data_IF_394230624009
#
_entry.id   IF_394230624009
#
_cell.length_a   1.000
_cell.length_b   1.000
_cell.length_c   1.000
_cell.angle_alpha   90.00
_cell.angle_beta   90.00
_cell.angle_gamma   90.00
#
_symmetry.space_group_name_H-M   'P 1'
#
loop_
_entity.id
_entity.type
_entity.pdbx_description
1 polymer ?
#
# COMPACT_ATOMS: atom_id res chain seq x y z
N UNK A 1 13.01 64.09 20.50
CA UNK A 1 12.07 63.81 19.63
C UNK A 1 11.90 62.73 19.78
N UNK A 2 10.98 62.22 20.11
CA UNK A 2 10.37 60.39 19.92
C UNK A 2 9.93 60.80 18.71
N UNK A 3 10.52 59.54 17.90
CA UNK A 3 10.09 58.79 16.40
C UNK A 3 9.14 57.76 16.55
N UNK A 4 8.19 57.78 16.01
CA UNK A 4 7.16 56.41 16.45
C UNK A 4 7.33 55.35 15.51
N UNK A 5 7.01 54.60 15.50
CA UNK A 5 6.95 53.05 14.81
C UNK A 5 5.53 52.49 14.36
N UNK A 6 5.60 52.99 12.69
CA UNK A 6 4.43 53.01 12.43
C UNK A 6 4.02 50.88 12.14
N UNK A 7 3.09 51.11 12.68
CA UNK A 7 2.44 49.48 12.79
C UNK A 7 2.02 49.25 11.39
N UNK A 8 2.17 48.13 10.73
CA UNK A 8 2.04 47.80 9.16
C UNK A 8 0.74 46.95 9.41
N UNK A 9 -0.49 47.78 8.96
CA UNK A 9 -1.78 46.73 8.93
C UNK A 9 -1.51 45.66 8.18
N UNK A 10 -1.89 44.55 9.08
CA UNK A 10 -1.94 43.27 7.99
C UNK A 10 -3.46 43.32 7.55
N UNK A 11 -3.76 43.03 6.37
CA UNK A 11 -5.05 43.33 5.72
C UNK A 11 -5.74 41.46 6.00
N UNK A 12 -6.21 41.20 6.69
CA UNK A 12 -7.05 40.25 6.41
C UNK A 12 -8.20 40.17 5.40
N UNK A 13 -8.37 39.72 4.26
CA UNK A 13 -9.15 39.62 3.00
C UNK A 13 -10.40 38.17 4.31
N UNK A 14 -11.57 39.17 4.26
CA UNK A 14 -12.79 38.75 4.46
C UNK A 14 -13.39 37.09 3.64
N UNK A 15 -13.44 36.35 3.60
CA UNK A 15 -14.50 35.53 2.41
C UNK A 15 -15.54 35.73 1.95
N UNK A 16 -15.51 36.36 0.21
CA UNK A 16 -15.94 36.60 -0.25
C UNK A 16 -17.37 35.64 -0.56
N UNK A 17 -19.31 36.80 -0.17
CA UNK A 17 -19.79 35.89 -0.07
C UNK A 17 -20.21 34.79 -1.55
N UNK A 18 -20.69 33.64 -1.51
CA UNK A 18 -21.08 33.13 -2.39
C UNK A 18 -20.12 31.78 -2.53
N UNK A 19 -18.31 31.93 -2.12
CA UNK A 19 -17.17 31.45 -2.51
C UNK A 19 -17.48 30.17 -1.54
N UNK A 20 -17.31 28.91 -1.58
CA UNK A 20 -17.48 27.90 -1.03
C UNK A 20 -16.10 27.69 -0.40
N UNK A 21 -16.29 27.13 0.99
CA UNK A 21 -14.98 27.05 1.74
C UNK A 21 -13.81 26.54 1.54
N UNK A 22 -13.53 25.60 0.81
CA UNK A 22 -12.61 24.74 -0.02
C UNK A 22 -12.12 25.28 -1.06
N UNK A 23 -12.95 26.11 -1.55
CA UNK A 23 -12.43 27.11 -2.85
C UNK A 23 -11.48 28.12 -2.19
N UNK A 24 -11.83 28.75 -1.14
CA UNK A 24 -11.39 29.81 -0.40
C UNK A 24 -10.00 29.33 0.14
N UNK A 25 -9.89 28.39 0.71
CA UNK A 25 -8.57 27.74 0.90
C UNK A 25 -7.25 27.36 0.18
N UNK A 26 -7.91 27.32 -1.03
CA UNK A 26 -7.23 27.48 -2.35
C UNK A 26 -5.89 28.87 -2.60
N UNK A 27 -7.29 29.51 -1.90
CA UNK A 27 -6.50 30.96 -2.60
C UNK A 27 -5.30 31.34 -1.25
N UNK A 28 -4.35 30.43 -0.72
CA UNK A 28 -2.95 30.99 -0.48
C UNK A 28 -3.49 32.03 1.39
N UNK A 29 -4.47 32.22 1.45
CA UNK A 29 -4.41 33.58 2.44
C UNK A 29 -3.66 33.10 3.70
N UNK A 30 -3.03 31.85 3.93
CA UNK A 30 -2.81 31.39 5.10
C UNK A 30 -1.75 30.33 4.91
N UNK A 31 -0.73 31.25 5.65
CA UNK A 31 0.81 30.40 5.36
C UNK A 31 0.53 29.15 6.35
N UNK A 32 0.11 28.68 6.93
CA UNK A 32 0.12 27.89 8.34
C UNK A 32 -0.10 26.23 7.83
N UNK A 33 -1.06 26.17 6.47
CA UNK A 33 -1.17 24.87 5.76
C UNK A 33 -0.68 24.95 4.51
N UNK A 34 0.01 24.16 4.44
CA UNK A 34 0.83 23.72 3.52
C UNK A 34 0.21 22.33 3.21
N UNK A 35 0.26 21.88 1.87
CA UNK A 35 -0.27 20.60 1.42
C UNK A 35 0.76 19.92 2.20
N UNK A 36 0.06 18.81 2.71
CA UNK A 36 1.64 17.06 3.27
C UNK A 36 2.49 17.06 1.74
N UNK A 37 3.16 18.01 1.37
CA UNK A 37 4.02 17.82 0.14
C UNK A 37 5.31 16.94 1.34
N UNK A 38 5.80 16.55 1.85
CA UNK A 38 7.17 15.94 2.35
C UNK A 38 7.79 16.80 2.45
N UNK A 39 8.51 16.66 3.58
CA UNK A 39 9.80 17.48 3.24
C UNK A 39 10.70 16.98 2.74
N UNK A 40 11.01 17.14 1.13
CA UNK A 40 12.77 16.43 0.53
C UNK A 40 13.61 17.19 1.57
N UNK A 41 14.28 16.50 2.19
CA UNK A 41 15.28 16.62 2.87
C UNK A 41 16.69 17.17 2.33
N UNK A 42 16.40 17.99 1.27
CA UNK A 42 17.05 18.75 0.53
C UNK A 42 17.17 19.83 1.01
N UNK A 43 18.10 20.31 1.70
CA UNK A 43 18.63 21.56 2.41
C UNK A 43 18.77 22.44 1.16
N UNK A 44 18.77 22.28 -0.18
CA UNK A 44 19.40 23.17 -0.92
C UNK A 44 17.96 23.18 -2.21
N UNK A 45 17.20 24.08 -1.98
CA UNK A 45 15.91 24.52 -2.66
C UNK A 45 16.71 25.15 -3.56
N UNK A 46 15.40 24.75 -4.74
CA UNK A 46 15.83 25.71 -6.26
C UNK A 46 15.91 27.24 -6.23
N UNK A 47 15.61 27.82 -5.35
CA UNK A 47 16.07 29.30 -4.59
C UNK A 47 17.22 29.53 -3.76
N UNK A 48 18.46 29.84 -4.86
CA UNK A 48 19.83 29.91 -4.09
C UNK A 48 19.81 31.27 -3.57
N UNK A 49 19.21 31.83 -2.26
CA UNK A 49 19.48 33.19 -1.80
C UNK A 49 20.41 33.77 -2.71
N UNK A 50 20.43 34.62 -2.94
CA UNK A 50 21.24 35.74 -3.76
C UNK A 50 22.56 35.76 -4.00
N UNK A 51 23.04 34.92 -5.68
CA UNK A 51 24.14 35.05 -5.59
C UNK A 51 25.30 35.85 -5.60
N UNK A 52 25.96 35.66 -4.85
CA UNK A 52 27.22 36.66 -4.27
C UNK A 52 27.84 37.18 -5.47
N UNK A 53 28.14 37.51 -6.53
CA UNK A 53 28.75 38.04 -7.04
C UNK A 53 29.89 39.30 -6.33
N UNK A 54 30.48 38.46 -5.65
CA UNK A 54 31.85 39.54 -5.20
C UNK A 54 32.65 39.51 -5.87
N UNK A 55 33.52 40.68 -6.57
CA UNK A 55 34.35 41.00 -7.85
C UNK A 55 35.02 39.74 -7.92
N UNK A 56 34.84 38.62 -8.14
CA UNK A 56 35.90 37.74 -8.51
C UNK A 56 35.96 37.95 -10.03
N UNK A 57 37.22 37.93 -11.01
CA UNK A 57 37.75 37.84 -12.11
C UNK A 57 36.71 37.04 -12.63
N UNK A 58 35.85 37.23 -13.94
CA UNK A 58 35.23 36.46 -14.72
C UNK A 58 36.11 35.20 -14.91
N UNK A 59 35.79 33.78 -15.11
CA UNK A 59 36.28 33.00 -15.75
C UNK A 59 36.44 32.95 -17.07
N UNK A 60 38.03 33.08 -17.75
CA UNK A 60 37.85 32.78 -19.19
C UNK A 60 37.44 31.69 -19.96
N UNK A 61 36.51 32.12 -20.92
CA UNK A 61 35.96 30.92 -21.77
C UNK A 61 36.63 31.17 -23.16
N UNK A 62 37.33 30.07 -24.12
CA UNK A 62 37.86 30.07 -25.49
C UNK A 62 36.72 29.31 -26.10
N UNK A 63 36.87 29.08 -27.24
CA UNK A 63 36.09 28.24 -28.43
C UNK A 63 37.24 27.27 -28.50
N UNK A 64 37.31 26.15 -28.27
CA UNK A 64 38.18 25.03 -28.70
C UNK A 64 37.58 24.18 -29.05
N UNK A 65 38.74 22.93 -29.93
CA UNK A 65 38.43 22.36 -30.35
C UNK A 65 38.67 20.94 -29.65
N UNK A 66 37.56 19.96 -29.94
CA UNK A 66 38.05 18.92 -28.81
C UNK A 66 37.19 18.06 -30.13
N UNK A 67 37.88 16.79 -29.89
CA UNK A 67 37.84 14.73 -30.06
C UNK A 67 36.63 14.54 -29.17
N UNK A 68 35.64 13.48 -29.51
CA UNK A 68 35.20 13.11 -28.74
C UNK A 68 35.76 11.71 -28.64
N UNK A 69 36.61 10.96 -27.85
CA UNK A 69 37.00 9.39 -28.00
C UNK A 69 35.48 8.24 -27.46
N UNK A 70 34.70 8.42 -27.36
CA UNK A 70 33.60 7.84 -27.50
C UNK A 70 32.88 7.30 -29.45
N UNK A 71 33.97 8.37 -30.09
CA UNK A 71 33.24 7.95 -31.81
C UNK A 71 34.56 7.59 -32.31
N UNK A 72 34.62 7.17 -33.47
CA UNK A 72 35.14 6.17 -33.82
C UNK A 72 35.79 6.94 -35.17
N UNK A 73 35.37 7.81 -35.72
CA UNK A 73 35.33 8.62 -37.15
C UNK A 73 36.42 9.65 -36.94
N UNK A 74 36.76 10.19 -35.78
CA UNK A 74 38.25 11.27 -35.55
C UNK A 74 37.23 12.76 -35.74
N UNK A 75 36.05 12.65 -35.54
CA UNK A 75 35.40 13.64 -36.01
C UNK A 75 35.81 15.34 -34.77
N UNK A 76 36.02 16.64 -35.19
CA UNK A 76 36.54 17.63 -34.20
C UNK A 76 35.30 18.05 -34.53
N UNK A 77 35.15 18.48 -33.17
CA UNK A 77 33.62 19.50 -32.70
C UNK A 77 34.48 20.46 -31.89
N UNK A 78 33.72 21.74 -32.27
CA UNK A 78 34.10 22.99 -31.28
C UNK A 78 32.97 23.24 -30.19
N UNK A 79 33.40 23.80 -28.80
CA UNK A 79 32.42 24.58 -28.12
C UNK A 79 33.50 24.90 -27.13
N UNK A 80 32.49 26.35 -26.32
CA UNK A 80 33.06 26.87 -25.47
C UNK A 80 33.51 26.11 -24.07
N UNK A 81 34.55 26.21 -23.92
CA UNK A 81 35.19 25.56 -22.62
C UNK A 81 35.92 26.60 -21.78
N UNK A 82 36.02 26.20 -20.76
CA UNK A 82 36.98 27.21 -19.27
C UNK A 82 38.81 27.41 -19.89
N UNK A 83 39.08 28.14 -19.98
CA UNK A 83 41.12 28.19 -20.22
C UNK A 83 41.73 27.21 -19.25
N UNK A 84 41.61 26.54 -18.19
CA UNK A 84 41.87 25.77 -17.25
C UNK A 84 41.73 25.16 -17.77
N UNK A 85 40.82 24.44 -18.71
CA UNK A 85 40.46 23.17 -18.96
C UNK A 85 40.90 22.56 -20.30
N UNK A 86 41.86 23.55 -20.52
CA UNK A 86 42.37 23.00 -22.30
C UNK A 86 43.14 22.10 -22.07
N UNK A 87 43.11 21.27 -22.78
CA UNK A 87 44.15 19.68 -23.22
C UNK A 87 43.19 18.56 -22.05
N UNK A 88 42.29 18.78 -21.34
CA UNK A 88 41.28 17.48 -21.06
C UNK A 88 40.42 17.08 -21.81
N UNK A 89 40.12 16.29 -21.76
CA UNK A 89 39.45 14.97 -22.73
C UNK A 89 37.62 15.60 -21.91
N UNK A 90 36.71 15.01 -23.13
CA UNK A 90 35.56 15.45 -23.40
C UNK A 90 34.61 14.71 -22.19
N UNK A 91 33.95 15.47 -21.53
CA UNK A 91 33.83 15.06 -20.02
C UNK A 91 32.67 14.06 -20.05
N UNK A 92 31.78 14.57 -21.36
CA UNK A 92 30.79 13.23 -21.86
C UNK A 92 31.08 12.11 -22.32
N UNK A 93 32.41 11.91 -22.65
CA UNK A 93 32.91 10.92 -23.14
C UNK A 93 32.68 9.51 -22.18
N UNK A 94 32.93 9.41 -21.26
CA UNK A 94 32.41 8.32 -20.41
C UNK A 94 31.48 8.34 -19.94
N UNK A 95 29.74 8.93 -20.36
CA UNK A 95 28.65 8.55 -20.41
C UNK A 95 28.18 7.92 -21.51
N UNK A 96 29.25 7.45 -22.74
CA UNK A 96 28.77 6.64 -23.54
C UNK A 96 29.20 5.28 -23.40
N UNK A 97 27.50 4.66 -23.27
CA UNK A 97 27.06 3.43 -22.91
C UNK A 97 26.88 2.51 -23.87
N UNK A 98 27.40 1.61 -24.65
CA UNK A 98 27.39 0.71 -25.60
C UNK A 98 26.24 -0.26 -25.19
N UNK A 99 25.49 -0.72 -26.18
CA UNK A 99 25.18 -2.09 -25.44
C UNK A 99 25.51 -3.02 -26.20
N UNK A 100 25.60 -4.27 -25.46
CA UNK A 100 26.22 -5.45 -25.55
C UNK A 100 25.10 -6.17 -26.70
N UNK A 101 25.56 -6.59 -28.62
CA UNK A 101 24.76 -7.08 -28.90
C UNK A 101 25.23 -8.73 -29.41
N UNK A 102 24.64 -9.93 -28.56
CA UNK A 102 25.13 -10.90 -28.73
C UNK A 102 25.76 -11.74 -30.06
N UNK A 103 26.99 -12.12 -30.18
CA UNK A 103 27.63 -12.42 -31.83
C UNK A 103 27.38 -13.98 -31.42
N UNK A 104 27.06 -14.83 -32.70
CA UNK A 104 26.77 -16.11 -32.94
C UNK A 104 27.69 -16.72 -33.62
N UNK A 105 27.98 -17.94 -33.64
CA UNK A 105 28.55 -18.55 -34.93
C UNK A 105 27.92 -19.42 -35.94
N UNK A 106 28.41 -19.66 -36.89
CA UNK A 106 27.47 -20.46 -38.40
C UNK A 106 26.89 -21.95 -37.48
N UNK A 107 27.97 -22.08 -36.71
CA UNK A 107 27.76 -23.59 -35.82
C UNK A 107 26.74 -23.65 -35.05
N UNK A 108 26.71 -22.41 -34.46
CA UNK A 108 25.52 -22.03 -33.27
C UNK A 108 24.52 -21.74 -33.97
N UNK A 109 24.13 -20.73 -35.25
CA UNK A 109 23.13 -20.78 -36.09
C UNK A 109 22.39 -21.96 -36.25
N UNK A 110 23.23 -22.98 -37.33
CA UNK A 110 22.80 -24.33 -37.74
C UNK A 110 21.97 -25.35 -36.67
N UNK A 111 23.08 -25.59 -35.11
CA UNK A 111 22.42 -26.39 -34.39
C UNK A 111 21.22 -26.09 -33.48
N UNK A 112 20.79 -24.52 -33.37
CA UNK A 112 20.28 -23.97 -32.18
C UNK A 112 19.34 -22.57 -32.74
N UNK A 113 19.85 -22.51 -33.46
CA UNK A 113 19.34 -20.95 -34.08
C UNK A 113 18.33 -21.25 -35.11
N UNK A 114 18.22 -21.87 -35.73
CA UNK A 114 17.26 -22.54 -36.93
C UNK A 114 15.97 -22.34 -36.61
N UNK A 115 14.90 -21.48 -37.75
CA UNK A 115 13.73 -21.23 -37.25
C UNK A 115 12.92 -21.06 -38.43
N UNK A 116 11.89 -22.10 -38.91
CA UNK A 116 11.34 -21.87 -40.30
C UNK A 116 10.69 -20.76 -40.91
N UNK A 117 10.37 -19.92 -40.05
CA UNK A 117 10.13 -18.73 -40.05
C UNK A 117 11.13 -17.48 -40.45
N UNK A 118 11.98 -18.17 -40.42
CA UNK A 118 13.48 -16.83 -40.42
C UNK A 118 14.64 -17.68 -40.90
N UNK A 119 15.27 -16.66 -41.94
CA UNK A 119 16.65 -17.38 -42.65
C UNK A 119 17.63 -16.42 -41.87
N UNK A 120 18.70 -17.32 -42.19
CA UNK A 120 20.08 -16.80 -41.64
C UNK A 120 20.24 -15.28 -41.81
N UNK A 121 20.00 -14.86 -43.41
CA UNK A 121 20.45 -13.73 -43.81
C UNK A 121 19.94 -12.58 -43.45
N UNK A 122 18.23 -13.15 -42.94
CA UNK A 122 17.32 -11.70 -42.35
C UNK A 122 17.89 -12.40 -40.68
N UNK A 123 18.09 -13.25 -40.24
CA UNK A 123 18.70 -12.72 -38.63
C UNK A 123 19.92 -12.27 -38.47
N UNK A 124 20.51 -12.36 -39.65
CA UNK A 124 22.14 -11.49 -39.66
C UNK A 124 21.87 -10.28 -39.97
N UNK A 125 20.68 -9.67 -40.88
CA UNK A 125 20.46 -8.21 -40.76
C UNK A 125 20.13 -7.87 -39.92
N UNK A 126 19.19 -8.40 -38.59
CA UNK A 126 18.16 -7.81 -37.49
C UNK A 126 19.26 -7.89 -36.44
N UNK A 127 19.92 -8.45 -36.23
CA UNK A 127 21.52 -8.22 -35.66
C UNK A 127 22.38 -7.19 -35.97
N UNK A 128 22.63 -6.95 -37.35
CA UNK A 128 23.62 -5.58 -37.44
C UNK A 128 22.59 -4.66 -37.42
N UNK A 129 21.67 -3.93 -37.72
CA UNK A 129 20.70 -3.51 -37.51
C UNK A 129 20.63 -2.48 -35.89
N UNK A 130 20.52 -3.85 -35.11
CA UNK A 130 20.34 -4.23 -33.57
C UNK A 130 21.87 -3.36 -32.89
N UNK A 131 23.08 -3.90 -33.42
CA UNK A 131 24.39 -3.51 -32.86
C UNK A 131 24.20 -1.74 -33.63
N UNK A 132 23.77 -1.37 -34.84
CA UNK A 132 24.03 -0.11 -35.17
C UNK A 132 22.98 1.14 -34.77
N UNK A 133 22.13 0.49 -34.01
CA UNK A 133 21.14 1.46 -33.24
C UNK A 133 20.65 1.02 -32.16
N UNK A 134 21.47 0.45 -31.16
CA UNK A 134 21.77 -0.17 -29.82
C UNK A 134 20.20 -0.41 -29.42
N UNK A 135 19.42 -1.51 -29.98
CA UNK A 135 18.47 -2.05 -29.84
C UNK A 135 17.37 -0.77 -29.87
N UNK A 136 17.38 0.14 -30.61
CA UNK A 136 16.50 0.69 -30.73
C UNK A 136 15.20 0.33 -31.21
N UNK A 137 14.20 -0.45 -31.34
CA UNK A 137 13.43 -1.24 -31.92
C UNK A 137 12.47 -0.50 -32.91
N UNK A 138 12.28 0.60 -32.26
CA UNK A 138 11.43 1.40 -33.62
C UNK A 138 12.12 1.80 -34.47
N UNK A 139 13.33 2.00 -34.51
CA UNK A 139 14.81 2.39 -35.22
C UNK A 139 14.85 1.30 -36.19
N UNK A 140 14.84 0.36 -35.42
CA UNK A 140 15.57 -0.92 -36.35
C UNK A 140 14.06 -1.87 -37.14
N UNK A 141 12.83 -1.30 -36.92
CA UNK A 141 11.62 -1.81 -37.75
C UNK A 141 11.39 -0.60 -38.71
N UNK A 142 11.77 0.36 -38.58
CA UNK A 142 11.91 1.41 -39.97
C UNK A 142 12.82 1.43 -40.53
N UNK A 143 14.20 0.82 -40.23
CA UNK A 143 15.07 0.77 -41.20
C UNK A 143 15.14 -0.65 -41.62
N UNK A 144 14.48 -1.66 -41.35
CA UNK A 144 14.59 -2.49 -41.57
C UNK A 144 13.94 -2.78 -43.03
N UNK A 145 14.81 -4.21 -43.90
CA UNK A 145 14.59 -4.21 -44.87
C UNK A 145 13.51 -4.81 -45.38
N UNK A 146 12.78 -3.78 -46.02
CA UNK A 146 11.32 -4.83 -46.54
C UNK A 146 10.99 -4.97 -48.05
N UNK A 147 11.78 -5.33 -48.54
CA UNK A 147 11.79 -5.35 -50.01
C UNK A 147 12.41 -6.46 -49.89
N UNK A 148 13.82 -6.90 -49.30
CA UNK A 148 14.36 -8.45 -49.03
C UNK A 148 13.67 -9.21 -48.59
N UNK A 149 12.93 -8.63 -47.12
CA UNK A 149 12.04 -9.21 -46.69
C UNK A 149 11.16 -9.48 -46.06
N UNK A 150 10.40 -10.51 -45.33
CA UNK A 150 8.73 -10.12 -45.30
C UNK A 150 8.64 -9.39 -44.46
N UNK A 151 7.52 -8.59 -44.37
CA UNK A 151 6.59 -7.15 -43.51
C UNK A 151 6.84 -8.12 -41.86
N UNK A 152 7.49 -7.03 -40.99
CA UNK A 152 7.58 -8.04 -39.75
C UNK A 152 7.18 -6.45 -38.40
N UNK A 153 6.24 -7.03 -37.69
CA UNK A 153 5.79 -6.37 -36.53
C UNK A 153 7.24 -5.87 -35.63
N UNK A 154 7.34 -4.92 -34.96
CA UNK A 154 8.46 -4.57 -34.16
C UNK A 154 8.33 -5.78 -32.88
N UNK A 155 7.15 -6.27 -32.65
CA UNK A 155 7.35 -7.40 -31.41
C UNK A 155 7.59 -8.74 -32.27
N UNK A 156 7.54 -8.98 -33.48
CA UNK A 156 8.03 -10.21 -34.47
C UNK A 156 10.00 -10.45 -34.06
N UNK A 157 10.49 -8.84 -34.53
CA UNK A 157 11.86 -8.75 -34.47
C UNK A 157 11.97 -8.57 -32.96
N UNK A 158 11.28 -8.27 -31.93
CA UNK A 158 11.61 -8.49 -30.75
C UNK A 158 12.23 -9.81 -29.55
N UNK A 159 10.88 -10.92 -30.57
CA UNK A 159 10.65 -11.58 -30.24
C UNK A 159 11.89 -12.80 -30.81
N UNK A 160 12.18 -12.54 -31.90
CA UNK A 160 13.38 -13.54 -32.96
C UNK A 160 14.59 -12.93 -31.94
N UNK A 161 14.96 -12.08 -31.70
CA UNK A 161 15.65 -11.08 -30.84
C UNK A 161 16.40 -11.78 -29.65
N UNK A 162 15.14 -11.70 -28.62
CA UNK A 162 15.07 -11.73 -27.22
C UNK A 162 15.72 -13.83 -27.51
N UNK A 163 14.70 -14.04 -28.48
CA UNK A 163 14.39 -15.67 -28.93
C UNK A 163 16.26 -16.27 -28.84
N UNK A 164 16.71 -15.58 -29.59
CA UNK A 164 18.03 -15.73 -29.75
C UNK A 164 19.06 -15.77 -28.72
N UNK A 165 18.65 -14.40 -27.58
CA UNK A 165 19.59 -14.47 -26.71
C UNK A 165 19.85 -15.63 -25.79
N UNK A 166 18.16 -15.69 -25.41
CA UNK A 166 18.29 -16.85 -24.34
C UNK A 166 18.24 -18.47 -24.95
N UNK A 167 18.31 -18.58 -26.11
CA UNK A 167 18.90 -19.77 -26.35
C UNK A 167 20.57 -20.09 -26.74
N UNK A 168 21.28 -18.61 -26.57
CA UNK A 168 22.13 -18.41 -26.65
C UNK A 168 22.77 -18.45 -25.49
N UNK A 169 22.24 -18.16 -24.62
CA UNK A 169 22.59 -17.84 -23.05
C UNK A 169 22.56 -19.25 -22.54
N UNK A 170 21.57 -20.28 -22.86
CA UNK A 170 21.13 -21.05 -22.41
C UNK A 170 22.71 -22.70 -22.80
N UNK A 171 22.58 -22.66 -24.84
CA UNK A 171 23.83 -23.25 -24.68
C UNK A 171 25.67 -22.69 -24.24
N UNK A 172 25.21 -21.30 -23.87
CA UNK A 172 26.86 -20.98 -23.49
C UNK A 172 27.08 -21.24 -21.82
N UNK A 173 25.85 -21.58 -21.52
CA UNK A 173 25.59 -21.67 -19.72
C UNK A 173 26.42 -23.21 -19.64
N UNK A 174 27.25 -23.03 -18.48
CA UNK A 174 28.20 -23.92 -17.99
C UNK A 174 27.18 -25.21 -17.29
N UNK A 175 27.83 -26.51 -17.20
CA UNK A 175 26.94 -27.58 -17.02
C UNK A 175 26.58 -27.29 -15.58
N UNK A 176 25.43 -27.26 -15.04
CA UNK A 176 24.66 -27.03 -14.22
C UNK A 176 24.23 -25.46 -13.37
N UNK A 177 24.98 -24.64 -13.91
CA UNK A 177 24.20 -23.33 -13.80
C UNK A 177 23.06 -23.19 -14.61
N UNK A 178 22.01 -22.33 -13.87
CA UNK A 178 20.61 -21.98 -14.49
C UNK A 178 20.94 -20.32 -14.60
N UNK A 179 20.95 -20.03 -16.24
CA UNK A 179 21.12 -18.79 -16.18
C UNK A 179 19.76 -18.11 -15.99
N UNK A 180 19.96 -16.84 -16.15
CA UNK A 180 18.71 -16.16 -16.25
C UNK A 180 18.18 -15.36 -17.46
N UNK A 181 17.44 -16.08 -18.10
CA UNK A 181 17.12 -16.15 -19.18
C UNK A 181 15.54 -14.57 -19.00
N UNK A 182 16.10 -13.89 -20.01
CA UNK A 182 15.19 -12.89 -19.98
C UNK A 182 14.15 -13.39 -21.15
N UNK A 183 13.09 -13.74 -21.29
CA UNK A 183 11.73 -14.69 -21.65
C UNK A 183 11.41 -12.50 -22.01
N UNK A 184 11.24 -12.58 -23.59
CA UNK A 184 10.15 -11.31 -24.25
C UNK A 184 8.68 -12.42 -24.61
N UNK A 185 7.28 -11.48 -23.86
CA UNK A 185 6.22 -12.19 -23.93
C UNK A 185 5.40 -11.21 -25.18
N UNK A 186 5.57 -11.54 -26.56
CA UNK A 186 5.49 -11.10 -27.75
C UNK A 186 3.80 -11.16 -28.09
N UNK A 187 2.75 -11.80 -27.32
CA UNK A 187 1.78 -12.01 -27.35
C UNK A 187 1.13 -11.27 -26.16
N UNK A 188 1.82 -11.39 -25.20
CA UNK A 188 1.20 -9.93 -24.45
C UNK A 188 1.69 -8.81 -24.82
N UNK A 189 2.42 -8.54 -25.38
CA UNK A 189 3.39 -7.07 -26.02
C UNK A 189 1.91 -6.35 -26.82
N UNK A 190 1.78 -7.85 -27.81
CA UNK A 190 0.71 -7.43 -29.45
C UNK A 190 -0.57 -7.22 -28.68
N UNK A 191 -1.15 -7.76 -27.52
CA UNK A 191 -2.15 -7.60 -26.58
C UNK A 191 -2.17 -6.16 -26.14
N UNK A 192 -1.39 -5.95 -25.37
CA UNK A 192 -0.84 -4.32 -24.35
C UNK A 192 -1.20 -3.11 -25.56
N UNK A 193 -0.73 -3.45 -26.69
CA UNK A 193 -0.89 -2.47 -28.02
C UNK A 193 -2.09 -2.85 -28.32
N UNK A 194 -2.88 -3.40 -28.94
CA UNK A 194 -4.27 -3.20 -29.45
C UNK A 194 -5.39 -2.92 -28.35
N UNK A 195 -4.78 -2.97 -27.16
CA UNK A 195 -5.52 -2.16 -25.95
C UNK A 195 -5.35 -0.51 -26.21
N UNK A 196 -4.20 -0.43 -26.03
CA UNK A 196 -3.67 1.16 -26.03
C UNK A 196 -4.50 1.69 -27.34
N UNK A 197 -4.43 1.27 -28.15
CA UNK A 197 -4.84 1.54 -29.89
C UNK A 197 -6.22 1.91 -30.01
N UNK A 198 -6.89 0.57 -29.44
CA UNK A 198 -8.52 0.66 -29.25
C UNK A 198 -8.32 1.93 -28.27
N UNK A 199 -7.88 2.58 -27.08
CA UNK A 199 -8.29 3.61 -26.40
C UNK A 199 -7.45 4.65 -26.86
N UNK A 200 -6.55 4.57 -27.81
CA UNK A 200 -6.28 6.04 -28.68
C UNK A 200 -7.07 6.55 -29.19
N UNK A 201 -7.59 5.60 -30.48
CA UNK A 201 -8.62 5.93 -31.07
C UNK A 201 -10.42 5.77 -30.92
N UNK A 202 -10.17 6.42 -29.38
CA UNK A 202 -11.82 5.93 -28.73
C UNK A 202 -12.63 7.74 -28.96
N UNK A 203 -13.57 7.71 -29.29
CA UNK A 203 -14.24 8.90 -30.27
C UNK A 203 -15.02 9.34 -28.89
N UNK A 204 -14.81 10.34 -29.05
CA UNK A 204 -16.14 11.26 -27.86
C UNK A 204 -17.48 10.93 -27.70
N UNK A 205 -18.04 10.00 -29.20
CA UNK A 205 -19.55 9.59 -29.03
C UNK A 205 -19.25 8.05 -27.99
N UNK A 206 -17.90 7.60 -28.81
CA UNK A 206 -18.38 6.21 -27.84
C UNK A 206 -17.95 6.37 -26.29
N UNK A 207 -17.07 7.26 -26.15
CA UNK A 207 -17.35 7.83 -24.83
C UNK A 207 -18.68 7.67 -23.89
N UNK A 208 -19.38 8.91 -24.33
CA UNK A 208 -20.45 9.34 -23.89
C UNK A 208 -21.61 8.30 -23.92
N UNK A 209 -21.61 6.87 -25.16
CA UNK A 209 -22.51 5.87 -25.07
C UNK A 209 -21.69 4.90 -23.67
N UNK A 210 -20.43 4.81 -23.77
CA UNK A 210 -20.21 3.87 -22.52
C UNK A 210 -20.64 4.36 -21.46
N UNK A 211 -20.55 5.52 -21.26
CA UNK A 211 -20.67 6.14 -19.96
C UNK A 211 -22.50 6.10 -19.93
N UNK A 212 -23.39 6.65 -20.21
CA UNK A 212 -24.64 5.97 -20.88
C UNK A 212 -24.99 4.79 -20.66
N UNK A 213 -24.31 3.28 -20.78
CA UNK A 213 -24.09 2.25 -20.70
C UNK A 213 -23.89 1.50 -19.36
N UNK A 214 -22.94 2.51 -18.63
CA UNK A 214 -22.34 2.18 -17.48
C UNK A 214 -23.60 2.24 -16.28
N UNK A 215 -24.16 3.83 -16.90
CA UNK A 215 -25.30 3.81 -16.15
C UNK A 215 -26.40 3.42 -15.54
N UNK A 216 -26.68 3.16 -16.85
CA UNK A 216 -28.20 1.71 -17.26
C UNK A 216 -27.81 0.53 -16.43
N UNK A 217 -26.64 0.20 -16.60
CA UNK A 217 -26.04 -0.79 -15.80
C UNK A 217 -26.35 -0.80 -14.49
N UNK A 218 -25.74 0.17 -13.88
CA UNK A 218 -26.12 0.53 -12.53
C UNK A 218 -27.53 0.46 -12.07
N UNK A 219 -28.29 0.87 -13.05
CA UNK A 219 -29.65 1.36 -12.66
C UNK A 219 -30.37 -0.31 -12.61
N UNK A 220 -29.69 -0.87 -13.41
CA UNK A 220 -30.30 -2.60 -13.19
C UNK A 220 -29.80 -3.32 -12.19
N UNK A 221 -28.49 -3.11 -11.75
CA UNK A 221 -27.78 -3.67 -10.80
C UNK A 221 -28.76 -3.49 -9.52
N UNK A 222 -28.70 -2.06 -9.74
CA UNK A 222 -29.83 -1.72 -8.26
C UNK A 222 -30.93 -2.02 -8.25
N UNK A 223 -31.85 -2.31 -9.19
CA UNK A 223 -33.28 -2.67 -9.47
C UNK A 223 -32.88 -4.27 -9.11
N UNK A 224 -32.36 -5.11 -9.75
CA UNK A 224 -32.07 -6.26 -9.14
C UNK A 224 -31.84 -6.80 -7.64
N UNK A 225 -30.85 -5.96 -7.36
CA UNK A 225 -30.37 -5.63 -5.52
C UNK A 225 -31.70 -5.62 -4.60
N UNK A 226 -32.86 -4.59 -5.43
CA UNK A 226 -33.92 -4.45 -4.23
C UNK A 226 -35.04 -5.74 -4.79
N UNK A 227 -34.94 -6.14 -5.80
CA UNK A 227 -35.56 -7.34 -6.33
C UNK A 227 -35.34 -8.21 -5.31
N UNK A 228 -34.17 -9.05 -5.21
CA UNK A 228 -33.49 -9.88 -4.01
C UNK A 228 -33.58 -9.49 -2.94
N UNK A 229 -33.48 -8.20 -2.37
CA UNK A 229 -33.71 -7.69 -0.84
C UNK A 229 -35.47 -8.17 -0.61
N UNK A 230 -36.43 -7.85 -1.14
CA UNK A 230 -37.60 -7.91 -1.60
C UNK A 230 -38.48 -8.82 -1.04
N UNK A 231 -37.60 -10.13 -2.25
CA UNK A 231 -37.25 -11.63 -2.27
C UNK A 231 -37.14 -12.58 -1.08
N UNK A 232 -35.72 -11.88 -0.19
CA UNK A 232 -35.42 -12.25 1.19
C UNK A 232 -36.72 -11.88 2.16
N UNK A 233 -37.11 -10.49 2.23
CA UNK A 233 -37.77 -10.25 2.91
C UNK A 233 -39.49 -10.82 2.78
N UNK A 234 -39.67 -10.65 2.38
CA UNK A 234 -41.03 -11.74 2.08
C UNK A 234 -40.40 -13.44 2.25
N UNK A 235 -39.23 -13.94 1.68
CA UNK A 235 -38.93 -15.45 2.27
C UNK A 235 -38.97 -15.66 3.77
N UNK A 236 -38.54 -14.50 4.81
CA UNK A 236 -38.27 -14.30 6.10
C UNK A 236 -39.76 -13.96 6.60
N UNK A 237 -41.12 -13.69 5.87
CA UNK A 237 -42.14 -12.68 6.19
C UNK A 237 -42.94 -14.48 6.22
N UNK A 238 -42.62 -15.10 5.19
CA UNK A 238 -43.01 -16.54 4.97
C UNK A 238 -42.40 -17.44 6.49
N UNK A 239 -41.01 -17.33 6.36
CA UNK A 239 -40.51 -18.35 7.27
C UNK A 239 -41.21 -17.84 8.75
N UNK A 240 -41.65 -16.66 9.12
CA UNK A 240 -41.56 -16.30 10.80
C UNK A 240 -43.52 -16.82 10.62
N UNK A 241 -43.80 -16.73 9.34
CA UNK A 241 -45.52 -17.11 9.68
C UNK A 241 -45.59 -19.10 9.81
N UNK A 242 -44.83 -19.22 8.93
CA UNK A 242 -44.97 -20.95 9.21
C UNK A 242 -44.34 -21.12 10.44
N UNK A 243 -43.12 -20.45 11.44
CA UNK A 243 -42.80 -20.49 12.92
C UNK A 243 -43.88 -20.11 13.83
N UNK A 244 -44.58 -19.15 13.46
CA UNK A 244 -45.81 -19.26 14.27
C UNK A 244 -47.05 -19.98 14.21
N UNK A 245 -47.52 -20.57 12.75
CA UNK A 245 -48.00 -21.42 12.81
C UNK A 245 -47.80 -22.82 13.34
N UNK A 246 -46.12 -23.31 13.53
CA UNK A 246 -45.89 -24.59 13.68
C UNK A 246 -45.72 -24.06 15.57
N UNK A 247 -45.71 -22.83 16.13
CA UNK A 247 -46.16 -22.90 17.45
C UNK A 247 -47.46 -22.60 17.92
N UNK A 248 -48.32 -22.35 17.30
CA UNK A 248 -50.07 -22.61 17.40
C UNK A 248 -50.46 -24.32 17.25
N UNK A 249 -49.70 -24.96 16.37
CA UNK A 249 -50.36 -26.67 16.52
C UNK A 249 -48.90 -27.09 17.53
N UNK A 250 -48.04 -26.43 17.99
CA UNK A 250 -47.25 -27.00 19.23
C UNK A 250 -48.05 -27.06 20.25
N UNK A 251 -48.53 -25.57 20.90
CA UNK A 251 -49.57 -25.54 21.54
C UNK A 251 -50.60 -26.55 21.74
N UNK A 252 -51.36 -26.93 20.70
CA UNK A 252 -52.58 -27.70 20.47
C UNK A 252 -51.71 -29.33 20.89
N UNK A 253 -50.73 -29.47 21.22
CA UNK A 253 -49.85 -30.78 22.01
C UNK A 253 -49.03 -30.79 22.87
N UNK A 254 -49.86 -29.71 23.77
CA UNK A 254 -48.95 -30.25 25.10
C UNK A 254 -49.99 -31.28 25.98
N UNK A 255 -49.70 -32.21 25.63
CA UNK A 255 -48.91 -33.45 26.78
C UNK A 255 -47.96 -34.12 26.59
N UNK A 256 -47.27 -34.50 27.88
CA UNK A 256 -45.98 -35.31 27.92
C UNK A 256 -44.97 -34.49 27.30
N UNK A 257 -43.90 -34.14 28.57
CA UNK A 257 -42.38 -33.96 28.73
C UNK A 257 -41.78 -34.55 27.31
N UNK A 258 -40.79 -33.71 27.06
CA UNK A 258 -39.35 -33.99 27.36
C UNK A 258 -37.98 -32.67 27.21
N UNK A 259 -37.20 -32.50 28.24
CA UNK A 259 -36.13 -31.92 28.09
C UNK A 259 -35.40 -31.90 27.37
N UNK A 260 -34.95 -30.95 26.21
CA UNK A 260 -33.52 -31.66 25.75
C UNK A 260 -32.18 -30.86 26.22
N UNK A 261 -31.01 -31.57 27.14
CA UNK A 261 -29.89 -31.71 27.52
C UNK A 261 -29.48 -30.24 26.33
N UNK A 262 -28.83 -29.28 26.71
CA UNK A 262 -27.84 -28.57 26.02
C UNK A 262 -26.50 -28.96 26.59
N UNK A 263 -25.50 -29.58 25.75
CA UNK A 263 -24.44 -30.10 25.22
C UNK A 263 -23.45 -28.43 24.57
N UNK A 264 -23.41 -28.01 25.75
CA UNK A 264 -22.27 -26.84 25.34
C UNK A 264 -21.22 -27.11 25.12
N UNK A 265 -20.59 -27.45 23.71
CA UNK A 265 -19.33 -27.47 23.11
C UNK A 265 -18.49 -26.86 23.42
N UNK A 266 -17.37 -26.53 24.41
CA UNK A 266 -16.65 -25.20 24.40
C UNK A 266 -15.78 -25.53 23.21
N UNK A 267 -16.01 -24.79 22.33
CA UNK A 267 -14.69 -25.09 21.30
C UNK A 267 -13.75 -23.45 21.51
N UNK A 268 -12.55 -24.26 21.87
CA UNK A 268 -11.07 -23.06 22.47
C UNK A 268 -10.96 -22.10 21.18
N UNK A 269 -11.58 -21.29 21.15
CA UNK A 269 -11.44 -19.88 19.86
C UNK A 269 -9.73 -19.54 20.14
N UNK A 270 -9.20 -19.94 19.47
CA UNK A 270 -7.84 -18.91 18.99
C UNK A 270 -7.83 -17.69 19.04
N UNK A 271 -7.29 -16.64 19.50
CA UNK A 271 -7.91 -15.43 19.50
C UNK A 271 -7.58 -15.20 17.33
N UNK A 272 -8.23 -15.23 16.95
CA UNK A 272 -8.51 -14.58 15.60
C UNK A 272 -7.77 -13.07 15.47
N UNK A 273 -6.41 -13.15 14.65
CA UNK A 273 -5.68 -12.08 14.38
C UNK A 273 -6.85 -10.78 14.74
N UNK A 274 -6.52 -9.49 15.35
CA UNK A 274 -7.73 -8.51 15.30
C UNK A 274 -7.57 -8.21 14.07
N UNK A 275 -8.86 -8.30 12.82
CA UNK A 275 -8.98 -7.91 11.78
C UNK A 275 -9.06 -6.74 11.24
N UNK A 276 -7.82 -5.71 11.12
CA UNK A 276 -7.82 -4.46 10.55
C UNK A 276 -7.50 -4.70 8.63
N UNK A 277 -9.18 -4.73 8.41
CA UNK A 277 -9.24 -4.69 7.12
C UNK A 277 -8.68 -3.04 6.32
N UNK A 278 -7.18 -3.24 6.32
CA UNK A 278 -7.11 -2.56 5.67
C UNK A 278 -7.46 -2.02 3.75
N UNK A 279 -7.56 -1.21 3.44
CA UNK A 279 -8.55 -0.79 2.10
C UNK A 279 -7.74 -1.35 1.05
N UNK A 280 -8.15 -2.38 0.52
CA UNK A 280 -7.62 -2.51 -1.08
C UNK A 280 -8.00 -1.72 -1.95
N UNK A 281 -7.50 -0.90 -2.69
CA UNK A 281 -7.75 -0.18 -3.70
C UNK A 281 -8.09 -0.53 -4.74
N UNK A 282 -9.19 -1.04 -5.08
CA UNK A 282 -9.44 -1.63 -6.32
C UNK A 282 -9.85 -0.94 -7.33
N UNK A 283 -9.58 0.33 -7.58
CA UNK A 283 -10.65 1.48 -8.71
C UNK A 283 -9.17 1.18 -9.47
N UNK A 284 -9.28 1.38 -11.00
CA UNK A 284 -9.07 1.30 -11.96
C UNK A 284 -7.56 3.25 -11.57
N UNK A 285 -6.58 3.01 -11.56
CA UNK A 285 -5.46 4.06 -11.64
C UNK A 285 -4.32 4.05 -10.89
N UNK A 286 -3.40 4.98 -11.16
CA UNK A 286 -2.28 5.00 -10.18
C UNK A 286 -2.54 5.09 -8.94
N UNK A 287 -1.96 4.55 -7.93
CA UNK A 287 -1.98 4.56 -6.43
C UNK A 287 -0.67 4.76 -5.84
N UNK A 288 0.14 4.93 -4.72
CA UNK A 288 1.01 5.29 -3.96
C UNK A 288 1.01 4.42 -3.03
N UNK A 289 1.57 3.36 -2.82
CA UNK A 289 2.12 2.78 -1.95
C UNK A 289 2.05 3.17 -0.88
N UNK A 290 2.29 4.05 -0.09
CA UNK A 290 2.08 4.93 1.53
C UNK A 290 0.42 4.82 1.55
N UNK A 291 0.02 5.17 0.64
CA UNK A 291 -1.74 4.80 1.18
C UNK A 291 -2.05 3.99 1.54
N UNK A 292 -1.72 2.51 1.07
CA UNK A 292 -1.94 1.56 1.94
C UNK A 292 -1.55 1.47 3.27
N UNK A 293 -0.41 2.49 3.87
CA UNK A 293 -0.19 2.10 5.31
C UNK A 293 -0.62 2.95 5.80
N UNK A 294 -2.39 3.56 6.03
CA UNK A 294 -2.92 4.51 6.29
C UNK A 294 -4.18 3.18 7.32
N UNK A 295 -4.19 3.47 8.14
CA UNK A 295 -4.91 3.03 9.40
C UNK A 295 -6.67 3.12 8.48
N UNK A 296 -7.31 2.20 8.52
CA UNK A 296 -8.84 2.44 8.38
C UNK A 296 -9.40 3.40 9.51
N UNK A 297 -10.60 4.00 9.43
CA UNK A 297 -11.65 4.71 10.04
C UNK A 297 -12.45 3.91 11.17
N UNK A 298 -11.90 2.62 10.52
CA UNK A 298 -12.84 1.94 11.58
C UNK A 298 -11.86 1.33 12.90
N UNK A 299 -10.65 1.89 12.81
CA UNK A 299 -10.01 1.70 14.04
C UNK A 299 -10.23 3.37 15.07
N UNK A 300 -10.25 3.01 16.27
CA UNK A 300 -11.11 4.18 17.06
C UNK A 300 -9.62 4.97 16.86
N UNK A 301 -9.24 6.22 16.97
CA UNK A 301 -8.50 7.24 17.05
C UNK A 301 -7.74 6.82 18.32
N UNK A 302 -8.35 6.64 19.66
CA UNK A 302 -7.85 6.19 21.05
C UNK A 302 -6.88 4.93 20.82
N UNK A 303 -7.23 4.01 19.96
CA UNK A 303 -6.44 2.58 19.52
C UNK A 303 -5.02 2.98 18.58
N UNK A 304 -5.27 3.78 17.95
CA UNK A 304 -4.29 4.72 16.96
C UNK A 304 -3.57 5.33 17.90
N UNK A 305 -3.48 6.25 18.72
CA UNK A 305 -2.53 6.98 19.27
C UNK A 305 -2.14 5.67 20.38
N UNK A 306 -2.82 4.96 20.77
CA UNK A 306 -2.16 3.65 21.40
C UNK A 306 -1.31 2.90 20.85
N UNK A 307 -1.50 3.04 19.70
CA UNK A 307 -0.31 2.22 18.63
C UNK A 307 0.72 3.10 18.45
N UNK A 308 0.32 4.26 18.22
CA UNK A 308 1.41 4.86 18.17
C UNK A 308 2.47 5.14 18.88
N UNK A 309 1.63 5.20 20.06
CA UNK A 309 3.01 4.64 21.57
C UNK A 309 3.57 3.70 22.11
N UNK A 310 3.15 2.52 21.59
CA UNK A 310 3.90 1.25 21.64
C UNK A 310 4.50 1.18 20.75
N UNK A 311 4.73 1.62 19.37
CA UNK A 311 5.29 1.89 18.17
C UNK A 311 6.68 2.86 18.81
N UNK A 312 6.67 4.16 19.43
CA UNK A 312 7.78 4.83 19.59
C UNK A 312 8.70 4.04 21.20
N UNK A 313 7.84 3.53 21.88
CA UNK A 313 8.74 2.92 22.70
C UNK A 313 9.56 1.26 22.35
N UNK A 314 8.84 0.94 21.06
CA UNK A 314 9.87 0.15 20.52
C UNK A 314 10.62 0.26 19.96
N UNK A 315 10.51 1.69 19.69
CA UNK A 315 11.32 2.48 18.79
C UNK A 315 11.75 2.00 16.95
N UNK A 316 10.38 1.95 16.88
CA UNK A 316 9.44 1.80 15.56
C UNK A 316 9.36 3.05 15.11
N UNK A 317 9.92 3.33 13.48
CA UNK A 317 9.84 4.57 13.07
C UNK A 317 7.89 4.51 12.75
N UNK A 318 6.93 5.55 12.56
CA UNK A 318 5.38 5.78 12.55
C UNK A 318 5.68 5.86 11.26
N UNK A 319 6.31 6.46 10.30
CA UNK A 319 6.23 6.34 8.92
C UNK A 319 7.56 6.12 8.13
N UNK A 320 7.65 5.12 8.36
CA UNK A 320 8.38 4.18 7.42
C UNK A 320 8.75 4.22 5.80
N UNK A 321 9.92 3.77 5.21
CA UNK A 321 9.89 4.23 3.92
C UNK A 321 8.87 3.21 3.08
N UNK A 322 8.17 3.38 2.41
CA UNK A 322 7.09 2.82 1.92
C UNK A 322 7.14 2.23 0.77
N UNK A 323 8.23 0.79 0.96
CA UNK A 323 8.23 -0.12 0.03
C UNK A 323 6.98 -1.67 0.30
N UNK A 324 7.29 -2.44 -0.05
CA UNK A 324 6.49 -3.48 -0.46
C UNK A 324 6.18 -4.24 0.56
N UNK A 325 7.58 -4.94 0.90
CA UNK A 325 7.68 -5.63 2.07
C UNK A 325 7.84 -5.13 3.70
N UNK A 326 7.90 -3.33 3.41
CA UNK A 326 7.89 -3.26 4.82
C UNK A 326 6.82 -2.54 5.09
N UNK A 327 5.70 -1.84 3.94
CA UNK A 327 3.80 -2.34 4.02
C UNK A 327 3.38 -3.05 4.44
N UNK A 328 3.78 -4.25 3.75
CA UNK A 328 3.42 -5.78 4.48
C UNK A 328 3.40 -5.90 5.90
N UNK A 329 4.57 -5.82 5.93
CA UNK A 329 4.97 -6.02 7.70
C UNK A 329 4.75 -5.27 8.75
N UNK A 330 4.37 -3.77 8.35
CA UNK A 330 4.41 -2.80 9.21
C UNK A 330 2.61 -2.64 9.03
N UNK A 331 2.07 -3.31 8.34
CA UNK A 331 0.71 -3.57 8.31
C UNK A 331 0.13 -5.03 9.78
N UNK A 332 0.93 -5.73 9.23
CA UNK A 332 0.92 -7.01 9.99
C UNK A 332 0.85 -6.49 11.64
N UNK A 333 2.09 -6.06 12.14
CA UNK A 333 2.58 -5.58 13.23
C UNK A 333 1.63 -4.59 13.90
N UNK A 334 0.93 -3.70 13.10
CA UNK A 334 0.03 -2.90 13.56
C UNK A 334 -1.34 -3.41 13.93
N UNK A 335 -1.67 -4.77 12.61
CA UNK A 335 -2.70 -5.75 13.73
C UNK A 335 -2.39 -6.12 15.29
N UNK A 336 -1.41 -7.06 14.91
CA UNK A 336 -0.64 -7.22 16.29
C UNK A 336 -1.04 -6.56 17.53
N UNK A 337 -0.94 -5.50 17.14
CA UNK A 337 -0.49 -3.99 18.38
C UNK A 337 -2.23 -3.67 18.68
N UNK A 338 -3.24 -3.72 17.17
CA UNK A 338 -4.47 -3.52 17.82
C UNK A 338 -5.11 -4.95 18.51
N UNK A 339 -4.36 -5.98 18.47
CA UNK A 339 -5.19 -7.22 19.21
C UNK A 339 -4.51 -7.27 20.35
N UNK A 340 -3.00 -6.95 20.82
CA UNK A 340 -2.56 -6.66 22.12
C UNK A 340 -3.31 -5.61 23.11
N UNK A 341 -3.35 -4.79 22.53
CA UNK A 341 -4.53 -3.74 22.87
C UNK A 341 -5.38 -3.92 23.47
N UNK A 342 -6.58 -4.82 22.76
CA UNK A 342 -8.01 -5.09 23.47
C UNK A 342 -7.37 -6.53 24.20
N UNK A 343 -6.79 -6.92 24.20
CA UNK A 343 -6.33 -8.28 24.89
C UNK A 343 -5.70 -7.52 26.46
N UNK A 344 -4.85 -6.33 26.83
CA UNK A 344 -4.60 -5.89 27.41
C UNK A 344 -6.10 -4.72 27.94
N UNK A 345 -6.69 -4.30 27.58
CA UNK A 345 -8.26 -4.06 27.93
C UNK A 345 -9.34 -4.94 28.51
N UNK A 346 -8.85 -6.32 28.08
CA UNK A 346 -9.94 -7.53 28.52
C UNK A 346 -9.08 -7.89 29.56
N UNK A 347 -7.93 -7.52 29.98
CA UNK A 347 -7.26 -8.31 31.20
C UNK A 347 -7.41 -7.03 31.98
N UNK A 348 -6.91 -6.01 32.20
CA UNK A 348 -7.62 -5.18 33.23
C UNK A 348 -8.68 -5.47 33.66
N UNK A 349 -10.30 -6.02 33.04
CA UNK A 349 -11.42 -5.86 33.43
C UNK A 349 -11.59 -7.08 34.27
N UNK A 350 -11.01 -7.97 33.94
CA UNK A 350 -10.59 -9.52 34.44
C UNK A 350 -10.15 -9.34 35.86
N UNK A 351 -9.20 -8.30 35.69
CA UNK A 351 -8.22 -7.97 36.94
C UNK A 351 -9.25 -6.63 38.16
N UNK A 352 -10.15 -6.23 37.42
CA UNK A 352 -11.16 -5.38 38.50
C UNK A 352 -11.90 -6.07 38.91
N UNK A 353 -12.65 -7.09 38.37
CA UNK A 353 -13.68 -8.35 38.66
C UNK A 353 -13.58 -9.16 39.72
N UNK A 354 -12.31 -10.00 39.64
CA UNK A 354 -11.37 -10.16 40.61
C UNK A 354 -10.62 -9.82 42.19
N UNK A 355 -10.61 -8.47 42.00
CA UNK A 355 -10.10 -7.51 42.99
C UNK A 355 -11.49 -7.33 43.55
N UNK A 356 -12.99 -7.05 42.77
CA UNK A 356 -14.10 -6.43 43.42
C UNK A 356 -14.68 -7.97 44.18
N UNK A 357 -14.48 -9.05 43.40
CA UNK A 357 -14.82 -10.32 44.19
C UNK A 357 -14.33 -10.77 45.45
N UNK A 358 -13.10 -10.38 45.59
CA UNK A 358 -12.15 -10.31 46.51
C UNK A 358 -12.72 -9.88 47.69
N UNK A 359 -12.58 -8.20 47.50
CA UNK A 359 -13.41 -7.26 48.41
C UNK A 359 -14.88 -8.00 49.10
N UNK A 360 -15.79 -7.93 47.94
CA UNK A 360 -16.75 -8.94 48.70
C UNK A 360 -16.86 -10.15 49.37
N UNK A 361 -15.56 -11.32 48.72
CA UNK A 361 -15.36 -12.06 50.04
C UNK A 361 -14.94 -11.70 51.26
N UNK A 362 -14.18 -11.04 51.39
CA UNK A 362 -13.48 -10.25 52.78
C UNK A 362 -14.36 -9.88 53.37
N UNK A 363 -15.43 -8.70 52.57
CA UNK A 363 -16.41 -8.18 53.78
C UNK A 363 -17.26 -9.11 54.17
N UNK A 364 -18.29 -10.56 53.66
CA UNK A 364 -18.69 -11.84 54.34
C UNK A 364 -17.88 -12.37 54.95
N UNK A 365 -16.53 -12.48 54.92
CA UNK A 365 -15.72 -12.98 56.47
C UNK A 365 -15.97 -12.26 57.77
N UNK A 366 -15.77 -11.12 57.28
CA UNK A 366 -15.68 -9.98 58.85
C UNK A 366 -17.29 -9.73 59.21
N UNK A 367 -18.60 -10.22 58.20
CA UNK A 367 -19.60 -10.03 58.74
C UNK A 367 -19.96 -11.29 59.60
N UNK A 368 -18.91 -12.71 59.14
CA UNK A 368 -19.59 -13.87 59.56
C UNK A 368 -18.36 -14.45 60.94
N UNK A 369 -17.56 -13.09 61.30
CA UNK A 369 -16.57 -12.72 63.18
C UNK A 369 -17.20 -12.33 63.97
N UNK A 370 -18.55 -11.62 63.91
CA UNK A 370 -19.82 -10.83 65.16
C UNK A 370 -20.42 -11.41 65.76
N UNK A 371 -20.14 -13.03 65.98
CA UNK A 371 -21.09 -13.70 66.45
C UNK A 371 -20.35 -14.80 67.56
N UNK A 372 -19.70 -14.51 68.47
CA UNK A 372 -19.42 -14.92 69.79
C UNK A 372 -20.64 -15.31 70.38
N UNK A 373 -21.13 -16.74 70.46
CA UNK A 373 -21.58 -17.04 71.70
C UNK A 373 -21.01 -18.57 72.40
N UNK A 374 -20.45 -18.81 73.66
CA UNK A 374 -20.04 -20.06 73.86
C UNK A 374 -21.06 -20.95 74.35
N UNK A 375 -20.44 -22.36 75.05
CA UNK A 375 -21.07 -23.46 75.51
C UNK A 375 -20.82 -24.74 74.75
N UNK A 376 -20.53 -25.73 75.77
CA UNK A 376 -19.30 -26.76 75.83
C UNK A 376 -19.92 -28.23 75.34
N UNK A 377 -18.91 -29.53 75.39
CA UNK A 377 -18.86 -30.85 75.73
C UNK A 377 -19.62 -31.35 74.68
N UNK A 378 -18.92 -32.59 73.80
CA UNK A 378 -17.69 -33.24 74.68
C UNK A 378 -17.16 -33.75 73.03
N UNK A 379 -16.17 -34.39 73.19
CA UNK A 379 -14.72 -35.37 72.68
C UNK A 379 -15.58 -36.71 71.92
N UNK A 380 -15.06 -36.99 70.49
CA UNK A 380 -14.76 -37.96 70.05
C UNK A 380 -13.93 -38.00 68.67
N UNK A 381 -13.02 -38.45 69.69
CA UNK A 381 -11.57 -39.07 68.66
C UNK A 381 -11.46 -40.03 67.69
N UNK A 382 -10.95 -39.94 66.73
CA UNK A 382 -10.30 -41.39 65.68
C UNK A 382 -11.73 -41.70 64.53
N UNK A 383 -10.75 -41.92 63.51
CA UNK A 383 -9.93 -42.05 63.20
C UNK A 383 -10.05 -42.46 61.11
N UNK A 384 -9.04 -41.30 60.40
CA UNK A 384 -9.24 -41.74 58.89
C UNK A 384 -7.86 -42.54 58.46
N UNK A 385 -7.85 -43.38 57.71
CA UNK A 385 -6.21 -44.35 57.78
C UNK A 385 -5.73 -43.25 56.80
N UNK A 386 -4.11 -43.17 57.29
CA UNK A 386 -3.20 -42.98 56.74
C UNK A 386 -2.65 -44.58 55.65
N UNK A 387 -2.51 -44.93 54.49
CA UNK A 387 -1.21 -45.15 53.77
C UNK A 387 -0.45 -44.60 52.49
N UNK A 388 0.33 -43.48 52.17
CA UNK A 388 1.48 -44.19 52.83
C UNK A 388 1.95 -43.65 51.42
N UNK A 389 3.09 -42.92 51.54
CA UNK A 389 4.65 -42.97 50.66
C UNK A 389 4.76 -43.01 49.45
N UNK A 390 5.74 -42.35 48.61
CA UNK A 390 6.84 -42.00 49.12
C UNK A 390 7.60 -40.83 48.10
N UNK A 391 8.45 -39.94 48.85
CA UNK A 391 9.63 -38.95 48.58
C UNK A 391 9.73 -37.51 47.67
N UNK A 392 10.74 -36.67 48.86
CA UNK A 392 11.74 -36.51 48.99
C UNK A 392 11.99 -34.83 48.69
N UNK A 393 12.42 -34.06 49.54
CA UNK A 393 13.18 -33.23 49.72
C UNK A 393 13.03 -31.57 49.42
N UNK A 394 13.84 -30.87 49.99
CA UNK A 394 13.56 -29.63 50.64
C UNK A 394 14.06 -28.67 49.62
N UNK A 395 13.46 -27.14 50.05
CA UNK A 395 14.36 -26.32 51.00
C UNK A 395 13.54 -25.07 51.59
N UNK A 396 13.81 -24.56 52.95
CA UNK A 396 12.91 -23.44 53.52
C UNK A 396 13.30 -21.74 52.87
N UNK A 397 12.00 -21.68 53.63
CA UNK A 397 12.39 -19.80 53.76
C UNK A 397 12.37 -18.90 53.24
N UNK A 398 11.75 -17.58 53.54
CA UNK A 398 10.57 -16.87 54.02
C UNK A 398 10.75 -15.32 53.35
N UNK A 399 9.15 -14.70 53.67
CA UNK A 399 9.32 -13.00 53.37
C UNK A 399 8.94 -12.26 52.24
N UNK A 400 7.24 -12.33 52.39
CA UNK A 400 7.13 -11.06 51.24
C UNK A 400 7.14 -9.84 52.54
N UNK A 401 6.51 -8.38 52.21
CA UNK A 401 5.64 -7.91 51.60
C UNK A 401 5.62 -6.40 50.43
N UNK A 402 5.03 -6.19 49.76
CA UNK A 402 4.61 -4.52 49.53
C UNK A 402 4.90 -4.19 48.12
N UNK A 403 3.74 -3.56 47.20
CA UNK A 403 3.21 -2.41 47.32
C UNK A 403 3.71 -1.19 46.96
N UNK A 404 3.34 -0.44 45.71
CA UNK A 404 2.08 0.27 45.28
C UNK A 404 2.46 0.25 43.82
N UNK A 405 1.25 0.83 42.75
CA UNK A 405 1.18 1.91 42.02
C UNK A 405 0.12 2.54 42.57
N UNK A 406 -0.29 3.86 41.79
CA UNK A 406 -1.12 4.17 41.88
C UNK A 406 -2.04 4.55 40.71
N UNK A 407 -3.53 4.89 40.72
CA UNK A 407 -4.28 5.20 39.84
C UNK A 407 -4.88 6.26 39.47
N UNK A 408 -4.92 7.02 38.25
CA UNK A 408 -6.07 8.24 38.09
C UNK A 408 -7.51 7.85 37.10
N UNK A 409 -8.13 8.42 37.39
CA UNK A 409 -9.27 8.20 37.16
C UNK A 409 -9.37 9.67 36.06
N UNK A 410 -9.85 9.54 34.81
CA UNK A 410 -10.60 11.33 34.54
C UNK A 410 -12.05 10.46 33.80
N UNK A 411 -12.99 11.72 34.22
CA UNK A 411 -14.46 11.93 33.64
C UNK A 411 -14.29 12.72 32.23
N UNK A 412 -15.04 12.01 31.31
CA UNK A 412 -15.91 13.25 30.79
C UNK A 412 -16.48 12.65 29.07
N UNK A 413 -17.85 12.75 29.42
CA UNK A 413 -19.16 12.97 28.37
C UNK A 413 -19.49 13.14 27.25
N UNK A 414 -19.92 12.30 26.58
CA UNK A 414 -20.19 12.49 25.20
C UNK A 414 -21.39 13.56 24.48
N UNK A 415 -20.96 13.83 23.34
CA UNK A 415 -22.04 14.48 22.69
C UNK A 415 -21.95 14.00 21.29
N UNK A 416 -23.24 13.51 20.36
CA UNK A 416 -22.93 13.50 18.63
C UNK A 416 -24.22 14.29 17.86
N UNK A 417 -23.75 14.06 16.63
CA UNK A 417 -24.70 13.98 15.74
C UNK A 417 -24.39 14.34 14.75
N UNK A 418 -24.96 13.11 13.68
CA UNK A 418 -24.41 12.84 12.37
C UNK A 418 -25.58 13.86 11.51
N UNK A 419 -24.93 14.57 10.05
CA UNK A 419 -25.90 14.41 8.92
C UNK A 419 -25.54 14.30 7.53
N UNK A 420 -25.76 13.90 6.69
CA UNK A 420 -25.93 13.39 5.32
C UNK A 420 -25.87 14.45 4.24
N UNK A 421 -25.29 14.14 3.47
CA UNK A 421 -25.66 14.60 1.74
C UNK A 421 -24.67 14.58 0.89
N UNK A 422 -24.41 14.00 0.04
CA UNK A 422 -25.20 13.74 -1.40
C UNK A 422 -24.98 14.65 -2.32
N UNK A 423 -24.02 14.83 -3.28
CA UNK A 423 -23.35 15.38 -4.15
C UNK A 423 -23.46 15.22 -5.39
N UNK A 424 -24.39 15.58 -6.50
CA UNK A 424 -24.85 15.50 -7.97
C UNK A 424 -23.87 16.23 -8.85
N UNK A 425 -23.56 16.41 -9.27
CA UNK A 425 -22.92 17.58 -10.83
C UNK A 425 -21.85 18.31 -10.93
N UNK A 426 -20.86 18.36 -11.70
CA UNK A 426 -20.15 19.37 -12.25
C UNK A 426 -19.19 18.76 -12.89
N UNK A 427 -18.65 20.06 -14.25
CA UNK A 427 -18.92 19.72 -15.62
C UNK A 427 -17.48 19.64 -15.94
N UNK A 428 -17.37 19.09 -17.59
CA UNK A 428 -16.23 19.37 -18.61
C UNK A 428 -15.25 20.20 -18.56
N UNK A 429 -14.00 19.41 -18.94
CA UNK A 429 -13.14 20.39 -19.49
C UNK A 429 -12.95 21.11 -20.48
N UNK A 430 -12.38 22.05 -20.94
CA UNK A 430 -11.99 22.75 -21.77
C UNK A 430 -11.33 22.32 -23.03
N UNK A 431 -10.90 22.44 -23.83
CA UNK A 431 -10.09 22.39 -25.19
C UNK A 431 -8.89 22.26 -25.30
N UNK A 432 -8.45 21.08 -26.47
CA UNK A 432 -7.83 21.69 -27.70
C UNK A 432 -7.33 22.87 -28.13
N UNK A 433 -5.91 22.70 -28.34
CA UNK A 433 -4.85 23.31 -29.46
C UNK A 433 -4.70 22.80 -30.15
N UNK A 434 -4.58 23.14 -31.29
CA UNK A 434 -4.16 22.37 -32.70
C UNK A 434 -2.37 23.05 -32.50
N UNK A 435 -1.68 22.18 -32.75
CA UNK A 435 -0.89 22.61 -34.09
C UNK A 435 -0.29 21.94 -35.24
N UNK A 436 -1.03 23.04 -36.14
CA UNK A 436 -1.09 22.92 -37.84
C UNK A 436 0.49 23.44 -37.69
N UNK A 437 1.11 22.54 -38.61
CA UNK A 437 2.02 23.09 -39.85
C UNK A 437 2.88 24.41 -39.33
N UNK A 438 4.42 23.80 -39.95
CA UNK A 438 5.16 24.58 -40.57
C UNK A 438 6.43 23.89 -41.49
N UNK A 439 6.56 24.22 -42.38
CA UNK A 439 7.10 23.79 -43.86
C UNK A 439 8.62 23.43 -43.43
#
# INVERSE_FOLDING_TARGET
MKKSKKSTETLTFKRPEGMHREVYALLYSDKKDAPPLLPSDTTQGYRTVKAKLGCKKVRPWKWMPFTNPARRDGAIFHHWRRAAEEGKDYPFARFNKTVQVPVYSEQEYQLHLHDDGWTKAETDHLFDLCKRFDLRFIVVHDRYDHQQYRKRSVEDLKERYYGICGKLTKVRAATGAEPKIYIFDAGHERRRKEQLEKLFNRTPEQVAEEEYLVQELRKIENRKKEREKKAQDLQKLIKAADTTTELRRAEKRVSKKKLPQKREAEKLAVPETAGIKFPDFKSAGVTLRSQRMKLPGSVAQKKIKAIEQILVEQGVDLNPMPTEEIVQMFNELRSDLVLLYELKQAHSNCEYEQQMLRHRYEALLKAGSGTGCTGPLSAGILTAPHGGDLNTSNNTTASTPGAEAPSWADDIKVEAKEQIIDVVGAPLTPNSVSLLSFL
#
